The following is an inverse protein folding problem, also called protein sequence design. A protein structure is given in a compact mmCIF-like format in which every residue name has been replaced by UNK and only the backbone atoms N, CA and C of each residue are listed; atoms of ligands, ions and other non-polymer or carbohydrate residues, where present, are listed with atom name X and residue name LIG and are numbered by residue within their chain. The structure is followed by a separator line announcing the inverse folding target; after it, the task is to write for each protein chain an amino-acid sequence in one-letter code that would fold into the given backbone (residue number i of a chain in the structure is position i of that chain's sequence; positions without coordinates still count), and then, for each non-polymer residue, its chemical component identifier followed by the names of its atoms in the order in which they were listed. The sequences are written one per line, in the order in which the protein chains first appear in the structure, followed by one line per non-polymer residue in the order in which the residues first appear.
data_IF_629989164534
#
_entry.id   IF_629989164534
#
_cell.length_a   1.000
_cell.length_b   1.000
_cell.length_c   1.000
_cell.angle_alpha   90.00
_cell.angle_beta   90.00
_cell.angle_gamma   90.00
#
_symmetry.space_group_name_H-M   'P 1'
#
loop_
_entity.id
_entity.type
_entity.pdbx_description
1 polymer ?
#
# COMPACT_ATOMS: atom_id res chain seq x y z
N UNK A 1 3.85 -10.74 5.18
CA UNK A 1 4.82 -11.26 3.75
C UNK A 1 4.94 -10.57 2.86
N UNK A 2 4.13 -9.57 2.47
CA UNK A 2 3.91 -8.86 1.38
C UNK A 2 5.02 -7.89 1.29
N UNK A 3 4.77 -7.59 2.29
CA UNK A 3 5.41 -5.78 2.34
C UNK A 3 7.40 -6.39 2.90
N UNK A 4 7.72 -7.69 3.20
CA UNK A 4 8.93 -7.54 3.66
C UNK A 4 10.18 -7.35 3.15
N UNK A 5 10.10 -6.69 1.88
CA UNK A 5 10.82 -5.98 1.11
C UNK A 5 10.86 -4.29 1.01
N UNK A 6 9.67 -4.25 1.65
CA UNK A 6 9.38 -2.58 1.54
C UNK A 6 10.78 -1.74 2.69
N UNK A 7 10.73 -0.39 2.09
CA UNK A 7 11.98 0.57 2.38
C UNK A 7 11.48 1.01 3.58
N UNK A 8 12.60 1.83 4.20
CA UNK A 8 12.03 3.13 5.06
C UNK A 8 11.40 3.98 4.17
N UNK A 9 10.61 4.53 4.88
CA UNK A 9 10.01 6.50 4.11
C UNK A 9 8.95 5.70 3.30
N UNK A 10 8.77 4.20 2.96
CA UNK A 10 7.50 3.97 2.32
C UNK A 10 7.70 4.15 0.84
N UNK A 11 7.19 4.40 0.00
CA UNK A 11 7.01 4.28 -1.48
C UNK A 11 8.19 5.87 -1.31
N UNK A 12 8.26 6.97 -0.86
CA UNK A 12 9.61 7.35 -0.97
C UNK A 12 10.53 7.78 -1.38
N UNK A 13 10.99 6.33 -0.31
CA UNK A 13 12.12 5.24 -0.67
C UNK A 13 12.83 4.39 -1.46
N UNK A 14 11.12 3.77 -1.63
CA UNK A 14 11.54 2.82 -3.07
C UNK A 14 11.82 3.57 -4.08
N UNK A 15 11.21 4.55 -4.18
CA UNK A 15 11.58 5.55 -5.15
C UNK A 15 13.01 6.11 -5.04
N UNK A 16 13.56 6.60 -4.55
CA UNK A 16 15.08 6.79 -4.21
C UNK A 16 15.72 5.54 -4.34
N UNK A 17 15.26 4.44 -3.66
CA UNK A 17 16.42 3.43 -4.61
C UNK A 17 16.28 2.74 -5.57
N UNK A 18 15.06 2.88 -6.15
CA UNK A 18 14.31 2.79 -7.76
C UNK A 18 15.79 3.77 -8.75
N UNK A 19 15.70 4.55 -8.49
CA UNK A 19 16.59 5.72 -8.92
C UNK A 19 18.17 5.63 -9.03
N UNK A 20 18.42 4.80 -7.54
CA UNK A 20 20.18 4.67 -7.50
C UNK A 20 20.74 3.61 -7.94
N UNK A 21 19.65 2.48 -7.70
CA UNK A 21 19.77 0.88 -8.22
C UNK A 21 19.73 0.97 -9.42
N UNK A 22 21.24 0.58 -10.63
CA UNK A 22 21.42 0.16 -12.02
C UNK A 22 20.14 -0.96 -12.12
N UNK A 23 20.09 -1.79 -11.52
CA UNK A 23 18.95 -2.73 -11.55
C UNK A 23 17.11 -2.05 -11.58
N UNK A 24 17.24 -1.19 -10.57
CA UNK A 24 15.86 -0.71 -10.43
C UNK A 24 15.66 -1.38 -8.97
N UNK A 25 14.42 -0.82 -8.37
CA UNK A 25 14.14 -1.15 -7.12
C UNK A 25 12.64 -1.72 -6.80
N UNK A 26 12.26 -2.64 -6.61
CA UNK A 26 10.79 -3.10 -6.17
C UNK A 26 10.46 -3.48 -5.15
N UNK A 27 9.90 -2.88 -4.17
CA UNK A 27 9.56 -3.86 -2.48
C UNK A 27 8.78 -4.99 -3.06
N UNK A 28 7.92 -5.47 -4.03
CA UNK A 28 7.58 -7.00 -3.80
C UNK A 28 8.34 -7.50 -4.78
N UNK A 29 9.30 -7.65 -5.21
CA UNK A 29 10.80 -8.01 -5.76
C UNK A 29 11.66 -8.47 -4.87
N UNK A 30 11.81 -7.32 -3.64
CA UNK A 30 12.61 -7.44 -2.70
C UNK A 30 11.91 -8.39 -1.57
N UNK A 31 10.61 -8.44 -1.60
CA UNK A 31 10.02 -8.88 -0.43
C UNK A 31 9.91 -10.71 -1.15
N UNK A 32 10.22 -11.40 -2.25
CA UNK A 32 10.96 -12.51 -3.03
C UNK A 32 12.22 -12.64 -2.52
N UNK A 33 12.95 -12.08 -2.37
CA UNK A 33 14.54 -11.61 -1.95
C UNK A 33 14.56 -12.26 -0.79
N UNK A 34 13.73 -11.59 -0.18
CA UNK A 34 13.99 -11.98 1.64
C UNK A 34 13.65 -13.36 1.81
N UNK A 35 12.23 -13.77 1.36
CA UNK A 35 11.49 -14.80 1.39
C UNK A 35 12.13 -16.00 0.44
N UNK A 36 12.88 -15.98 -0.41
CA UNK A 36 13.49 -16.97 -0.86
C UNK A 36 14.88 -17.17 -0.65
N UNK A 37 15.69 -15.97 -0.23
CA UNK A 37 17.13 -16.40 -0.32
C UNK A 37 17.63 -15.38 1.24
N UNK A 38 17.21 -14.28 2.37
CA UNK A 38 17.75 -14.14 2.66
C UNK A 38 17.65 -14.87 4.14
N UNK A 39 16.25 -14.97 4.86
CA UNK A 39 15.46 -15.83 5.70
C UNK A 39 16.44 -16.57 6.01
N UNK A 40 16.69 -17.47 6.82
CA UNK A 40 16.80 -18.46 7.82
C UNK A 40 18.59 -18.71 7.12
N UNK A 41 19.22 -17.79 7.45
CA UNK A 41 20.80 -17.38 7.20
C UNK A 41 21.19 -18.09 5.84
N UNK A 42 20.68 -17.55 4.80
CA UNK A 42 20.53 -17.83 3.84
C UNK A 42 19.82 -18.89 3.00
N UNK A 43 18.78 -19.72 3.46
CA UNK A 43 18.38 -20.99 3.13
C UNK A 43 17.20 -20.46 2.08
N UNK A 44 16.29 -19.34 2.66
CA UNK A 44 14.93 -19.21 2.02
C UNK A 44 13.68 -19.51 3.46
N UNK A 45 12.82 -19.18 3.18
CA UNK A 45 11.46 -19.86 3.88
C UNK A 45 11.04 -20.93 3.02
N UNK A 46 11.31 -21.71 1.89
CA UNK A 46 11.07 -22.91 0.58
C UNK A 46 9.56 -22.53 0.44
N UNK A 47 8.72 -21.37 0.11
CA UNK A 47 7.31 -21.18 0.03
C UNK A 47 7.15 -21.37 -1.29
N UNK A 48 5.73 -21.85 -0.98
CA UNK A 48 5.10 -22.43 -2.48
C UNK A 48 4.77 -21.81 -3.60
N UNK A 49 4.75 -22.12 -4.88
CA UNK A 49 4.75 -21.00 -6.23
C UNK A 49 3.38 -20.32 -5.81
N UNK A 50 2.32 -20.57 -5.34
CA UNK A 50 1.16 -19.75 -5.33
C UNK A 50 1.58 -19.10 -3.85
N UNK A 51 2.02 -18.77 -2.41
CA UNK A 51 2.36 -17.67 -1.46
C UNK A 51 3.34 -17.06 -2.56
N UNK A 52 4.61 -17.42 -2.83
CA UNK A 52 5.32 -16.74 -4.04
C UNK A 52 4.71 -15.53 -4.70
N UNK A 53 3.56 -16.00 -5.60
CA UNK A 53 3.32 -14.98 -6.56
C UNK A 53 2.37 -14.32 -6.05
N UNK A 54 1.51 -14.45 -4.70
CA UNK A 54 0.77 -13.48 -4.03
C UNK A 54 1.66 -12.65 -3.52
N UNK A 55 2.95 -12.72 -3.69
CA UNK A 55 4.13 -11.94 -2.73
C UNK A 55 4.50 -11.12 -3.45
N UNK A 56 4.58 -11.16 -4.71
CA UNK A 56 4.91 -10.71 -6.23
C UNK A 56 3.67 -9.45 -6.73
N UNK A 57 2.77 -10.24 -6.85
CA UNK A 57 1.64 -9.43 -7.48
C UNK A 57 0.73 -8.86 -6.28
N UNK A 58 0.86 -8.80 -5.14
CA UNK A 58 0.07 -8.30 -4.07
C UNK A 58 -0.02 -6.20 -4.34
N UNK A 59 0.64 -5.74 -5.36
CA UNK A 59 0.26 -4.50 -6.25
C UNK A 59 -0.30 -3.97 -6.74
N UNK A 60 0.42 -4.15 -8.12
CA UNK A 60 0.06 -3.66 -9.04
C UNK A 60 -0.11 -5.22 -10.47
N UNK A 61 -0.37 -6.03 -10.38
CA UNK A 61 -0.46 -7.35 -10.68
C UNK A 61 -1.57 -8.15 -9.90
N UNK A 62 -2.34 -9.35 -10.77
CA UNK A 62 -3.25 -10.37 -10.59
C UNK A 62 -2.58 -10.97 -10.22
N UNK A 63 -2.47 -11.68 -8.88
CA UNK A 63 -2.38 -12.71 -8.37
C UNK A 63 -3.32 -13.94 -8.68
N UNK A 64 -2.53 -15.39 -9.46
CA UNK A 64 -3.22 -16.67 -10.07
C UNK A 64 -3.90 -16.99 -8.99
N UNK A 65 -4.03 -16.86 -7.60
CA UNK A 65 -5.01 -17.79 -6.60
C UNK A 65 -5.71 -16.17 -6.02
N UNK A 66 -7.10 -17.16 -5.73
CA UNK A 66 -8.03 -16.12 -5.32
C UNK A 66 -7.36 -15.48 -3.68
N UNK A 67 -6.39 -16.19 -3.14
CA UNK A 67 -5.91 -15.63 -1.75
C UNK A 67 -5.44 -14.03 -1.75
N UNK A 68 -4.23 -14.85 -2.69
CA UNK A 68 -3.55 -13.27 -3.23
C UNK A 68 -4.33 -12.51 -3.68
N UNK A 69 -5.22 -12.75 -4.77
CA UNK A 69 -6.26 -11.33 -4.68
C UNK A 69 -7.28 -10.52 -3.26
N UNK A 70 -7.43 -11.26 -2.53
CA UNK A 70 -7.59 -11.39 -1.18
C UNK A 70 -6.75 -10.31 -0.24
N UNK A 71 -5.41 -10.49 -0.71
CA UNK A 71 -4.25 -10.32 0.34
C UNK A 71 -4.34 -8.51 -0.42
N UNK A 72 -4.41 -8.86 -1.85
CA UNK A 72 -4.23 -7.29 -2.66
C UNK A 72 -5.39 -6.31 -2.04
N UNK A 73 -6.72 -6.64 -1.85
CA UNK A 73 -8.05 -5.91 -1.53
C UNK A 73 -7.31 -5.72 0.28
N UNK A 74 -7.20 -6.69 0.71
CA UNK A 74 -7.33 -6.00 2.46
C UNK A 74 -6.26 -5.17 2.71
N UNK A 75 -4.64 -5.50 1.87
CA UNK A 75 -4.05 -4.39 1.87
C UNK A 75 -4.16 -2.46 1.18
N UNK A 76 -4.71 -2.51 0.26
CA UNK A 76 -5.37 -1.14 -0.37
C UNK A 76 -6.39 -0.50 0.57
N UNK A 77 -7.32 -1.78 1.89
CA UNK A 77 -8.04 -0.92 2.40
C UNK A 77 -7.91 -0.80 3.82
N UNK A 78 -6.52 -1.10 3.68
CA UNK A 78 -5.70 -1.07 5.16
C UNK A 78 -4.75 0.15 4.87
N UNK A 79 -4.07 0.20 3.98
CA UNK A 79 -3.41 1.54 3.79
C UNK A 79 -3.99 2.79 3.44
N UNK A 80 -5.04 3.18 2.24
CA UNK A 80 -5.98 4.03 2.31
C UNK A 80 -6.15 4.64 3.80
N UNK A 81 -6.63 3.25 4.88
CA UNK A 81 -7.22 4.09 6.13
C UNK A 81 -5.52 4.57 7.19
N UNK A 82 -5.13 3.89 6.85
CA UNK A 82 -3.87 4.01 7.97
C UNK A 82 -3.15 5.50 7.34
N UNK A 83 -3.15 5.76 6.37
CA UNK A 83 -2.86 7.28 5.28
C UNK A 83 -3.65 8.55 5.92
N UNK A 84 -4.55 7.99 6.26
CA UNK A 84 -5.92 9.09 6.64
C UNK A 84 -5.30 9.03 8.47
N UNK A 85 -5.87 7.83 9.07
CA UNK A 85 -5.32 8.27 10.63
C UNK A 85 -3.73 9.32 10.84
N UNK A 86 -2.38 8.46 10.08
CA UNK A 86 -1.35 9.30 9.89
C UNK A 86 -1.71 10.62 9.78
N UNK A 87 -2.57 11.41 8.39
CA UNK A 87 -2.34 12.25 7.84
C UNK A 87 -3.39 13.14 9.37
N UNK A 88 -3.91 12.63 9.59
CA UNK A 88 -4.98 13.37 10.85
C UNK A 88 -4.23 13.72 12.00
N UNK A 89 -3.13 12.75 12.62
CA UNK A 89 -2.21 12.59 13.38
C UNK A 89 -1.29 13.92 13.56
N UNK A 90 -0.55 14.08 11.83
CA UNK A 90 0.12 14.82 11.19
C UNK A 90 -0.11 16.46 11.08
N UNK A 91 -1.51 16.63 11.76
CA UNK A 91 -1.92 17.82 11.16
C UNK A 91 -2.53 18.42 9.80
N UNK A 92 -2.15 17.40 9.11
CA UNK A 92 -2.39 17.83 7.54
C UNK A 92 -4.10 17.89 6.85
N UNK A 93 -4.77 17.24 7.69
CA UNK A 93 -6.21 17.11 7.19
C UNK A 93 -6.58 16.60 8.62
N UNK A 94 -8.44 16.97 8.63
CA UNK A 94 -9.22 16.22 9.80
C UNK A 94 -10.31 15.11 8.88
N UNK A 95 -10.84 14.46 9.99
CA UNK A 95 -11.95 13.59 9.04
C UNK A 95 -13.22 14.24 8.65
N UNK A 96 -13.08 15.30 8.51
CA UNK A 96 -14.14 16.29 8.42
C UNK A 96 -14.11 16.84 6.85
N UNK A 97 -12.97 16.49 6.65
CA UNK A 97 -11.99 17.35 5.19
C UNK A 97 -12.43 16.52 4.93
N UNK A 98 -13.16 15.15 4.63
CA UNK A 98 -13.55 13.80 3.80
C UNK A 98 -14.90 14.35 3.24
N UNK A 99 -14.88 14.47 2.18
CA UNK A 99 -16.06 15.28 1.27
C UNK A 99 -17.10 14.03 1.31
N UNK A 100 -18.45 14.82 2.30
CA UNK A 100 -19.74 14.21 2.59
C UNK A 100 -20.25 13.27 1.64
N UNK A 101 -20.08 13.30 0.39
CA UNK A 101 -20.91 12.07 -0.67
C UNK A 101 -19.83 10.65 -0.16
N UNK A 102 -18.66 11.33 -0.06
CA UNK A 102 -17.54 10.18 0.26
C UNK A 102 -18.00 9.23 1.73
N UNK A 103 -18.34 10.04 2.82
CA UNK A 103 -18.29 9.69 4.03
C UNK A 103 -19.90 8.97 4.08
N UNK A 104 -21.15 9.43 3.13
CA UNK A 104 -22.12 9.30 3.37
C UNK A 104 -21.93 7.33 2.77
N UNK A 105 -21.33 7.57 1.51
CA UNK A 105 -21.34 5.50 1.62
C UNK A 105 -20.30 5.05 2.20
N UNK A 106 -19.13 5.35 2.69
CA UNK A 106 -18.18 3.95 3.33
C UNK A 106 -18.19 4.49 4.88
N UNK A 107 -18.74 5.54 5.04
CA UNK A 107 -18.91 6.21 6.37
C UNK A 107 -17.81 6.91 6.94
N UNK A 108 -18.49 7.44 7.89
CA UNK A 108 -17.30 9.01 8.81
C UNK A 108 -16.55 8.78 9.58
N UNK A 109 -16.35 7.19 10.23
CA UNK A 109 -15.15 6.78 10.85
C UNK A 109 -14.22 5.60 10.15
N UNK A 110 -13.01 5.53 10.77
CA UNK A 110 -12.09 4.54 9.90
C UNK A 110 -12.76 2.70 10.14
N UNK A 111 -13.68 2.63 11.26
CA UNK A 111 -14.52 1.45 10.92
C UNK A 111 -15.12 1.11 10.49
N UNK A 112 -16.16 2.43 10.24
CA UNK A 112 -17.54 2.36 9.50
C UNK A 112 -16.91 1.82 7.88
N UNK A 113 -15.97 2.84 7.60
CA UNK A 113 -15.26 2.79 5.97
C UNK A 113 -14.85 1.44 5.97
N UNK A 114 -13.82 1.09 6.99
CA UNK A 114 -13.53 -0.72 6.93
C UNK A 114 -14.54 -1.84 5.95
N UNK A 115 -15.43 -1.07 7.56
CA UNK A 115 -16.69 -2.54 7.44
C UNK A 115 -17.26 -2.33 6.15
N UNK A 116 -17.98 -1.34 6.04
CA UNK A 116 -18.22 -1.11 4.40
C UNK A 116 -17.90 -1.20 3.76
N UNK A 117 -16.32 -1.40 3.09
CA UNK A 117 -15.87 -2.11 1.91
C UNK A 117 -15.40 -3.02 2.16
N UNK A 118 -15.18 -3.83 3.16
CA UNK A 118 -14.97 -5.57 3.53
C UNK A 118 -16.12 -6.41 2.70
N UNK A 119 -17.17 -5.33 3.53
CA UNK A 119 -19.02 -6.19 3.39
C UNK A 119 -19.16 -6.13 2.05
N UNK A 120 -19.01 -4.84 1.35
CA UNK A 120 -19.05 -4.66 -0.42
C UNK A 120 -18.07 -6.14 -0.99
N UNK A 121 -16.90 -6.15 -0.44
CA UNK A 121 -16.14 -7.31 -1.33
C UNK A 121 -16.88 -8.97 -0.84
N UNK A 122 -17.07 -8.81 0.64
CA UNK A 122 -17.97 -10.79 0.82
C UNK A 122 -19.41 -10.41 -0.24
N UNK A 123 -19.91 -9.67 -0.30
CA UNK A 123 -21.24 -9.89 -0.77
C UNK A 123 -20.64 -10.29 -2.33
N UNK A 124 -20.21 -9.09 -3.15
CA UNK A 124 -19.53 -9.75 -4.32
C UNK A 124 -19.09 -11.02 -4.82
N UNK A 125 -18.85 -11.89 -3.89
CA UNK A 125 -18.86 -13.18 -3.68
C UNK A 125 -17.14 -13.44 -3.78
N UNK A 126 -16.65 -14.87 -3.42
CA UNK A 126 -15.53 -15.49 -4.00
C UNK A 126 -15.23 -15.53 -5.25
N UNK A 127 -16.10 -15.51 -6.21
CA UNK A 127 -15.74 -16.03 -7.29
C UNK A 127 -14.79 -14.72 -8.30
N UNK A 128 -15.83 -13.22 -7.89
CA UNK A 128 -15.01 -12.50 -8.37
C UNK A 128 -14.39 -10.92 -8.12
N UNK A 129 -14.36 -11.18 -6.54
CA UNK A 129 -13.58 -10.41 -5.26
C UNK A 129 -13.82 -8.97 -6.19
N UNK A 130 -15.02 -8.34 -5.88
CA UNK A 130 -15.57 -6.96 -6.73
C UNK A 130 -16.13 -5.87 -5.14
N UNK A 131 -16.75 -5.26 -5.42
CA UNK A 131 -17.00 -4.19 -4.50
C UNK A 131 -18.43 -3.54 -5.47
N UNK A 132 -19.39 -3.71 -4.82
CA UNK A 132 -20.17 -2.74 -5.47
C UNK A 132 -20.39 -1.43 -6.18
N UNK A 133 -20.89 -1.12 -6.76
CA UNK A 133 -20.05 -0.05 -8.24
C UNK A 133 -20.58 1.27 -6.99
N UNK A 134 -21.66 1.51 -6.15
CA UNK A 134 -21.38 3.05 -5.42
C UNK A 134 -20.48 3.09 -4.81
N UNK A 135 -19.76 1.81 -3.36
CA UNK A 135 -18.40 1.74 -2.63
C UNK A 135 -17.34 1.68 -3.78
N UNK A 136 -17.43 0.90 -5.00
CA UNK A 136 -16.39 0.87 -5.74
C UNK A 136 -16.23 2.97 -5.91
N UNK A 137 -16.79 3.27 -6.28
CA UNK A 137 -16.80 4.61 -6.66
C UNK A 137 -16.71 5.89 -5.64
N UNK A 138 -17.16 5.21 -4.40
CA UNK A 138 -16.91 6.13 -3.34
C UNK A 138 -15.67 5.53 -3.39
N UNK A 139 -14.48 4.72 -3.03
CA UNK A 139 -13.35 4.27 -2.71
C UNK A 139 -12.82 4.78 -3.51
N UNK A 140 -12.91 4.98 -5.20
CA UNK A 140 -12.16 5.53 -6.07
C UNK A 140 -11.83 7.21 -5.93
N UNK A 141 -13.41 7.49 -5.38
CA UNK A 141 -13.42 8.88 -5.03
C UNK A 141 -12.31 9.54 -4.08
N UNK A 142 -12.41 8.41 -2.68
CA UNK A 142 -11.65 8.72 -1.57
C UNK A 142 -10.02 8.51 -2.26
N UNK A 143 -10.15 7.64 -2.95
CA UNK A 143 -8.29 6.97 -3.14
C UNK A 143 -7.65 8.84 -3.52
N UNK A 144 -8.85 9.42 -4.64
CA UNK A 144 -8.41 11.06 -5.53
C UNK A 144 -8.33 12.09 -4.75
N UNK A 145 -8.75 12.02 -3.35
CA UNK A 145 -9.12 12.79 -2.98
C UNK A 145 -7.65 13.32 -1.74
N UNK A 146 -7.76 11.57 -0.90
CA UNK A 146 -5.87 11.40 -0.53
C UNK A 146 -4.70 11.63 -1.40
N UNK A 147 -4.97 12.17 -2.65
CA UNK A 147 -3.65 11.82 -3.29
C UNK A 147 -3.95 13.63 -3.88
N UNK A 148 -4.90 14.09 -4.02
CA UNK A 148 -4.84 15.50 -4.30
C UNK A 148 -4.39 16.38 -2.65
N UNK A 149 -5.17 16.25 -1.78
CA UNK A 149 -5.21 16.40 -0.69
C UNK A 149 -3.96 16.93 0.27
N UNK A 150 -3.09 15.42 0.51
CA UNK A 150 -2.15 14.74 1.02
C UNK A 150 -1.19 14.36 0.61
N UNK A 151 -1.24 13.86 -0.13
CA UNK A 151 0.19 13.08 -1.09
C UNK A 151 1.09 14.10 -1.93
N UNK A 152 0.36 14.74 -2.30
CA UNK A 152 0.60 16.25 -3.03
C UNK A 152 1.64 17.46 -2.12
N UNK A 153 0.39 17.24 -0.71
CA UNK A 153 0.48 18.24 0.18
C UNK A 153 2.27 19.03 0.19
N UNK A 154 2.56 20.22 0.29
CA UNK A 154 3.76 20.58 0.21
C UNK A 154 4.51 20.10 1.57
N UNK A 155 3.54 20.04 2.59
CA UNK A 155 4.66 19.38 4.26
C UNK A 155 5.35 18.31 4.11
N UNK A 156 4.37 17.64 2.63
CA UNK A 156 4.54 15.87 2.83
C UNK A 156 5.78 15.94 2.16
N UNK A 157 5.80 16.39 1.08
CA UNK A 157 6.58 16.78 -0.17
C UNK A 157 8.07 17.42 0.10
N UNK A 158 8.24 18.03 1.25
CA UNK A 158 9.66 18.48 1.79
C UNK A 158 10.14 17.33 2.98
N UNK A 159 9.41 16.73 3.55
CA UNK A 159 9.66 15.37 3.70
C UNK A 159 10.25 14.52 3.71
N UNK A 160 9.53 14.28 2.05
CA UNK A 160 9.91 13.17 0.86
C UNK A 160 11.23 13.60 0.81
N UNK A 161 11.80 14.70 0.28
CA UNK A 161 13.56 15.20 0.12
C UNK A 161 14.28 14.92 0.92
N UNK A 162 13.84 14.96 2.64
CA UNK A 162 14.89 14.45 3.27
C UNK A 162 15.34 13.25 3.43
N UNK A 163 14.19 12.39 3.31
CA UNK A 163 14.12 11.05 3.31
C UNK A 163 15.23 10.52 1.92
N UNK A 164 14.78 10.90 0.47
CA UNK A 164 15.36 10.93 -0.25
C UNK A 164 16.79 11.03 -0.16
N UNK A 165 17.16 11.94 -0.30
CA UNK A 165 19.05 12.37 0.68
C UNK A 165 19.27 11.41 1.26
N UNK A 166 18.93 11.29 2.41
CA UNK A 166 19.35 10.51 3.32
C UNK A 166 19.83 8.78 2.85
N UNK A 167 18.69 7.97 2.01
CA UNK A 167 18.76 6.86 1.41
C UNK A 167 19.97 7.06 0.57
N UNK A 168 19.80 8.16 -0.06
CA UNK A 168 21.33 8.18 -1.23
C UNK A 168 22.11 8.58 -0.27
N UNK A 169 22.59 8.87 0.53
CA UNK A 169 24.08 8.82 1.41
C UNK A 169 24.13 7.60 2.43
N UNK A 170 23.24 6.92 2.14
CA UNK A 170 23.04 5.90 2.61
C UNK A 170 23.83 4.53 1.93
N UNK A 171 23.22 5.15 0.70
CA UNK A 171 23.76 4.14 -0.57
C UNK A 171 24.79 4.38 -1.15
N UNK A 172 24.95 5.71 -1.16
CA UNK A 172 26.60 6.04 -1.60
C UNK A 172 27.57 5.08 -0.47
N UNK A 173 27.79 5.05 0.69
CA UNK A 173 28.08 4.65 2.01
C UNK A 173 28.03 3.06 1.61
N UNK A 174 27.41 2.38 1.39
CA UNK A 174 27.66 0.94 1.30
C UNK A 174 27.63 0.37 0.14
N UNK A 175 27.70 1.11 -0.91
CA UNK A 175 27.32 0.29 -2.37
C UNK A 175 29.00 1.11 -3.26
#
# INVERSE_FOLDING_TARGET
GHDLGHTPFGHAGERALNELSPDGFHHYEQSLRVVDILEKDGKGLDLTAEVRDGILKHTNMIADTKEGYVVRFADVIAYINHDIDDSVRAGIMTEEDIPKNITKVLGGSKSERITTLVTSLIKGGAESLHMDDEVSDAYTALHRFMFDFVYTNPKCKSEEVKAKDMIAKLYDYYV
#
